data_IF_993443969189
#
_entry.id   IF_993443969189
#
_cell.length_a   1.000
_cell.length_b   1.000
_cell.length_c   1.000
_cell.angle_alpha   90.00
_cell.angle_beta   90.00
_cell.angle_gamma   90.00
#
_symmetry.space_group_name_H-M   'P 1'
#
loop_
_entity.id
_entity.type
_entity.pdbx_description
1 polymer ?
#
# COMPACT_ATOMS: atom_id res chain seq x y z
N UNK A 1 47.55 73.89 -53.08
CA UNK A 1 48.02 72.42 -53.70
C UNK A 1 46.78 71.80 -54.12
N UNK A 2 46.45 71.31 -54.73
CA UNK A 2 45.03 70.40 -55.59
C UNK A 2 44.99 68.80 -54.73
N UNK A 3 43.57 69.24 -54.23
CA UNK A 3 42.95 67.54 -54.72
C UNK A 3 41.64 67.22 -53.99
N UNK A 4 40.98 67.76 -55.04
CA UNK A 4 39.36 66.76 -55.21
C UNK A 4 39.64 65.61 -54.98
N UNK A 5 38.40 64.39 -54.63
CA UNK A 5 37.18 64.76 -55.29
C UNK A 5 36.48 63.71 -54.85
N UNK A 6 35.12 63.41 -54.82
CA UNK A 6 34.00 62.53 -54.40
C UNK A 6 33.91 61.41 -53.72
N UNK A 7 32.98 60.49 -52.81
CA UNK A 7 31.69 60.79 -52.96
C UNK A 7 31.11 59.22 -52.71
N UNK A 8 30.39 59.09 -52.48
CA UNK A 8 29.54 57.90 -51.95
C UNK A 8 29.21 56.71 -51.68
N UNK A 9 28.43 56.57 -50.01
CA UNK A 9 27.39 55.70 -50.37
C UNK A 9 26.74 55.73 -49.11
N UNK A 10 25.51 56.29 -48.88
CA UNK A 10 25.29 55.94 -47.15
C UNK A 10 24.38 54.21 -47.34
N UNK A 11 24.50 54.14 -46.26
CA UNK A 11 24.21 52.32 -45.90
C UNK A 11 23.45 52.81 -44.38
N UNK A 12 22.60 52.24 -44.60
CA UNK A 12 21.31 52.95 -43.32
C UNK A 12 21.63 51.37 -42.00
N UNK A 13 22.14 51.64 -41.30
CA UNK A 13 22.46 50.44 -40.40
C UNK A 13 21.29 50.81 -39.29
N UNK A 14 19.94 50.12 -39.47
CA UNK A 14 19.18 49.41 -38.02
C UNK A 14 19.27 49.05 -37.41
N UNK A 15 19.12 49.75 -36.38
CA UNK A 15 19.60 49.07 -34.85
C UNK A 15 18.28 48.86 -34.36
N UNK A 16 17.78 47.93 -34.40
CA UNK A 16 16.35 46.86 -33.70
C UNK A 16 17.01 46.88 -32.20
N UNK A 17 16.19 48.01 -31.57
CA UNK A 17 16.07 47.86 -30.26
C UNK A 17 14.88 47.29 -29.82
N UNK A 18 15.17 45.90 -29.34
CA UNK A 18 14.06 44.56 -29.07
C UNK A 18 13.58 45.40 -27.85
N UNK A 19 12.74 45.68 -27.32
CA UNK A 19 12.23 46.07 -25.92
C UNK A 19 11.33 44.56 -25.75
N UNK A 20 12.23 43.26 -24.73
CA UNK A 20 11.57 42.85 -24.44
C UNK A 20 10.80 42.95 -23.35
N UNK A 21 9.22 43.41 -23.30
CA UNK A 21 8.15 43.24 -22.55
C UNK A 21 7.63 41.67 -22.63
N UNK A 22 8.03 40.79 -21.55
CA UNK A 22 7.41 40.09 -21.62
C UNK A 22 6.73 40.02 -20.10
N UNK A 23 5.05 39.98 -20.56
CA UNK A 23 4.00 40.24 -19.70
C UNK A 23 4.11 38.90 -18.81
N UNK A 24 3.19 39.18 -17.43
CA UNK A 24 2.79 38.40 -16.81
C UNK A 24 1.75 37.36 -17.10
N UNK A 25 2.05 35.90 -17.10
CA UNK A 25 1.11 35.38 -18.36
C UNK A 25 0.41 34.35 -16.98
N UNK A 26 -0.29 35.05 -16.63
CA UNK A 26 -1.48 33.61 -15.72
C UNK A 26 -1.20 32.22 -16.45
N UNK A 27 -1.52 31.07 -15.83
CA UNK A 27 -1.23 29.87 -15.95
C UNK A 27 -2.13 29.43 -17.39
N UNK A 28 -1.22 28.64 -18.15
CA UNK A 28 -1.10 27.83 -19.40
C UNK A 28 -2.73 26.99 -19.27
N UNK A 29 -3.95 27.33 -19.80
CA UNK A 29 -5.16 26.02 -20.09
C UNK A 29 -4.36 25.06 -20.52
N UNK A 30 -5.21 23.88 -20.43
CA UNK A 30 -4.55 22.70 -20.82
C UNK A 30 -4.56 22.74 -22.59
N UNK A 31 -3.01 22.88 -23.08
CA UNK A 31 -2.81 21.96 -23.89
C UNK A 31 -2.85 20.31 -23.82
N UNK A 32 -3.22 19.70 -24.85
CA UNK A 32 -3.06 17.75 -24.28
C UNK A 32 -1.76 17.94 -25.02
N UNK A 33 -0.65 17.91 -23.88
CA UNK A 33 0.52 17.48 -24.05
C UNK A 33 0.49 16.46 -24.57
N UNK A 34 0.98 15.94 -26.10
CA UNK A 34 1.51 14.93 -26.89
C UNK A 34 2.89 14.77 -26.25
N UNK A 35 2.56 13.63 -25.00
CA UNK A 35 4.02 12.95 -24.60
C UNK A 35 4.85 11.91 -25.73
N UNK A 36 5.91 12.60 -26.24
CA UNK A 36 6.58 11.69 -27.16
C UNK A 36 6.84 9.87 -27.15
N UNK A 37 6.27 8.97 -28.09
CA UNK A 37 6.46 7.72 -27.31
C UNK A 37 8.25 7.23 -27.21
N UNK A 38 8.35 6.64 -26.29
CA UNK A 38 9.43 6.40 -25.62
C UNK A 38 10.42 7.67 -24.63
N UNK A 39 9.58 8.35 -24.50
CA UNK A 39 10.20 9.44 -23.65
C UNK A 39 8.59 10.26 -22.73
N UNK A 40 8.07 9.15 -21.99
CA UNK A 40 7.01 9.62 -21.27
C UNK A 40 7.34 10.25 -20.24
N UNK A 41 8.92 9.13 -19.80
CA UNK A 41 9.47 9.75 -18.36
C UNK A 41 10.38 10.89 -18.35
N UNK A 42 10.45 11.81 -19.21
CA UNK A 42 11.27 12.81 -19.63
C UNK A 42 11.08 14.23 -18.45
N UNK A 43 9.69 13.86 -17.83
CA UNK A 43 9.86 14.91 -16.77
C UNK A 43 10.49 14.27 -15.71
N UNK A 44 10.61 13.30 -15.47
CA UNK A 44 11.54 12.77 -14.07
C UNK A 44 13.09 12.97 -14.35
N UNK A 45 13.51 13.34 -15.56
CA UNK A 45 15.08 12.81 -15.38
C UNK A 45 15.71 14.07 -14.65
N UNK A 46 16.73 13.25 -14.40
CA UNK A 46 17.77 12.99 -13.08
C UNK A 46 17.73 11.62 -12.06
N UNK A 47 18.29 11.67 -11.07
CA UNK A 47 19.03 10.86 -9.86
C UNK A 47 17.80 11.23 -8.64
N UNK A 48 17.44 10.41 -8.16
CA UNK A 48 16.22 10.42 -7.59
C UNK A 48 16.36 9.87 -6.15
N UNK A 49 16.04 9.76 -4.81
CA UNK A 49 16.15 9.17 -3.50
C UNK A 49 15.14 9.48 -2.90
N UNK A 50 14.96 7.92 -2.10
CA UNK A 50 13.44 8.14 -1.58
C UNK A 50 13.85 8.35 0.16
N UNK A 51 12.93 9.36 0.58
CA UNK A 51 12.86 9.63 1.88
C UNK A 51 12.91 8.79 2.79
N UNK A 52 12.31 7.40 2.22
CA UNK A 52 12.43 6.42 3.03
C UNK A 52 13.95 5.74 3.80
N UNK A 53 14.86 6.17 3.00
CA UNK A 53 15.99 6.28 3.28
C UNK A 53 16.92 6.65 4.64
N UNK A 54 16.19 7.76 5.07
CA UNK A 54 16.47 8.96 6.24
C UNK A 54 15.78 8.88 7.19
N UNK A 55 14.77 8.04 6.83
CA UNK A 55 13.31 7.66 8.10
C UNK A 55 13.81 7.65 9.52
N UNK A 56 15.28 6.84 9.94
CA UNK A 56 15.73 6.54 11.11
C UNK A 56 16.73 7.68 11.85
N UNK A 57 16.69 8.81 10.69
CA UNK A 57 17.93 9.83 11.19
C UNK A 57 16.96 10.12 12.38
N UNK A 58 17.99 10.61 13.56
CA UNK A 58 18.10 10.74 14.66
C UNK A 58 17.47 12.32 14.92
N UNK A 59 17.72 13.02 14.35
CA UNK A 59 17.25 14.36 14.13
C UNK A 59 15.47 14.95 14.06
N UNK A 60 14.91 13.56 13.86
CA UNK A 60 13.88 13.70 13.34
C UNK A 60 13.08 13.37 14.65
N UNK A 61 13.56 12.62 15.55
CA UNK A 61 12.95 12.39 16.90
C UNK A 61 12.03 13.93 17.86
N UNK A 62 12.59 14.54 17.51
CA UNK A 62 11.79 15.96 18.22
C UNK A 62 10.14 16.02 17.31
N UNK A 63 10.50 16.00 16.29
CA UNK A 63 9.00 15.66 15.50
C UNK A 63 8.34 14.86 15.47
N UNK A 64 8.42 13.55 15.82
CA UNK A 64 7.60 12.42 15.92
C UNK A 64 6.81 12.76 17.14
N UNK A 65 7.90 13.06 18.25
CA UNK A 65 7.03 13.46 19.73
C UNK A 65 6.11 14.33 19.90
N UNK A 66 6.46 15.73 18.53
CA UNK A 66 6.17 16.90 19.21
C UNK A 66 4.46 16.10 18.22
N UNK A 67 4.62 15.79 16.93
CA UNK A 67 3.60 15.84 16.35
C UNK A 67 2.53 14.53 16.85
N UNK A 68 2.98 13.18 17.81
CA UNK A 68 2.31 12.55 18.24
C UNK A 68 1.48 12.82 19.54
N UNK A 69 1.19 14.18 19.85
CA UNK A 69 0.71 14.74 20.99
C UNK A 69 -0.54 14.52 21.37
N UNK A 70 -0.98 15.23 19.88
CA UNK A 70 -2.22 15.14 19.61
C UNK A 70 -3.04 14.43 18.97
N UNK A 71 -2.33 13.10 18.65
CA UNK A 71 -2.80 11.54 18.23
C UNK A 71 -3.34 10.79 19.59
N UNK A 72 -4.30 10.94 19.98
CA UNK A 72 -4.50 9.90 21.22
C UNK A 72 -4.90 8.19 20.56
N UNK A 73 -4.65 7.90 19.30
CA UNK A 73 -4.95 6.52 19.51
C UNK A 73 -3.45 6.07 18.89
N UNK A 74 -2.20 7.08 19.11
CA UNK A 74 -0.85 6.47 18.61
C UNK A 74 -0.29 7.10 20.00
N UNK A 75 1.15 5.83 20.04
CA UNK A 75 2.43 6.05 20.54
C UNK A 75 3.39 6.98 19.84
N UNK A 76 4.20 7.43 20.46
CA UNK A 76 5.12 8.64 18.98
C UNK A 76 5.85 7.09 18.52
N UNK A 77 5.81 5.76 19.28
CA UNK A 77 6.86 4.75 18.20
C UNK A 77 5.93 4.40 16.97
N UNK A 78 4.03 4.58 17.53
CA UNK A 78 3.39 4.08 16.69
C UNK A 78 2.79 4.67 15.41
N UNK A 79 2.90 6.63 15.66
CA UNK A 79 2.88 7.63 14.75
C UNK A 79 4.40 7.12 13.50
N UNK A 80 5.80 7.25 14.43
CA UNK A 80 6.87 6.61 13.32
C UNK A 80 6.53 5.00 12.67
N UNK A 81 5.90 4.34 13.19
CA UNK A 81 5.50 3.54 12.42
C UNK A 81 4.71 3.43 10.88
N UNK A 82 3.40 4.65 11.32
CA UNK A 82 2.62 5.16 10.74
C UNK A 82 3.05 6.13 9.30
N UNK A 83 4.35 6.78 9.79
CA UNK A 83 5.30 7.41 8.72
C UNK A 83 6.24 6.45 8.43
N UNK A 84 6.65 5.58 8.54
CA UNK A 84 7.34 4.72 7.76
C UNK A 84 6.60 4.28 6.71
N UNK A 85 5.24 3.24 7.03
CA UNK A 85 4.16 2.75 5.82
C UNK A 85 3.87 4.12 4.98
N UNK A 86 3.43 5.04 5.51
CA UNK A 86 3.40 6.10 4.67
C UNK A 86 4.59 6.17 3.55
N UNK A 87 5.59 6.26 3.57
CA UNK A 87 6.81 6.18 3.08
C UNK A 87 7.75 5.24 2.08
N UNK A 88 7.30 4.00 2.74
CA UNK A 88 7.54 2.97 2.44
C UNK A 88 7.65 2.52 0.85
N UNK A 89 8.45 2.33 0.52
CA UNK A 89 9.00 1.67 -1.26
C UNK A 89 9.81 0.35 -1.49
N UNK A 90 9.78 -0.47 -2.23
CA UNK A 90 11.00 -1.41 -2.39
C UNK A 90 11.96 -0.63 -3.63
N UNK A 91 11.77 0.35 -4.07
CA UNK A 91 12.80 1.21 -4.55
C UNK A 91 13.37 2.32 -4.04
N UNK A 92 14.86 2.16 -3.31
CA UNK A 92 15.32 3.59 -2.83
C UNK A 92 16.28 4.40 -3.71
N UNK A 93 16.73 4.27 -5.03
CA UNK A 93 17.09 5.16 -5.61
C UNK A 93 16.61 5.12 -7.06
N UNK A 94 16.14 5.75 -8.01
CA UNK A 94 15.97 5.84 -9.36
C UNK A 94 16.48 7.01 -10.11
N UNK A 95 16.99 6.50 -11.84
CA UNK A 95 17.88 7.23 -12.69
C UNK A 95 17.45 7.44 -13.50
N UNK A 96 17.08 8.40 -13.95
CA UNK A 96 16.13 8.95 -15.67
C UNK A 96 17.08 9.58 -16.46
N UNK A 97 17.06 9.07 -17.11
CA UNK A 97 18.02 9.83 -18.36
C UNK A 97 16.85 10.71 -19.32
N UNK A 98 15.59 10.43 -19.55
CA UNK A 98 14.49 10.71 -20.17
C UNK A 98 13.83 9.95 -21.15
N UNK A 99 14.27 8.73 -21.19
CA UNK A 99 13.49 7.86 -22.03
C UNK A 99 12.85 6.90 -20.79
N UNK A 100 12.50 6.37 -21.13
CA UNK A 100 11.93 5.21 -20.86
C UNK A 100 12.35 3.84 -19.76
N UNK A 101 13.73 3.84 -19.86
CA UNK A 101 14.66 3.07 -19.52
C UNK A 101 15.06 3.81 -18.10
N UNK A 102 14.58 3.00 -17.28
CA UNK A 102 15.21 3.62 -15.52
C UNK A 102 16.37 2.75 -15.29
N UNK A 103 17.44 3.39 -14.40
CA UNK A 103 17.72 2.37 -13.64
C UNK A 103 17.37 2.82 -12.01
N UNK A 104 17.10 1.45 -11.27
CA UNK A 104 16.52 1.18 -10.00
C UNK A 104 17.71 0.78 -9.05
N UNK A 105 17.67 1.62 -8.50
CA UNK A 105 18.38 0.91 -7.05
C UNK A 105 17.25 0.43 -5.51
N UNK A 106 17.30 -1.34 -6.08
CA UNK A 106 16.84 -1.87 -4.53
C UNK A 106 17.33 -2.65 -4.02
N UNK A 107 16.66 -3.03 -3.14
CA UNK A 107 16.98 -4.22 -2.08
C UNK A 107 16.66 -5.45 -2.69
N UNK A 108 17.93 -6.27 -2.94
CA UNK A 108 17.45 -7.71 -3.53
C UNK A 108 16.96 -8.41 -2.41
N UNK A 109 16.68 -9.93 -2.92
CA UNK A 109 15.69 -11.31 -1.76
C UNK A 109 17.00 -11.50 -1.08
N UNK A 110 18.58 -11.19 -1.26
CA UNK A 110 19.53 -11.04 0.07
C UNK A 110 20.03 -10.29 0.85
N UNK A 111 18.82 -9.36 0.74
CA UNK A 111 19.33 -7.81 1.34
C UNK A 111 20.21 -6.95 0.59
N UNK A 112 20.93 -7.44 -0.39
CA UNK A 112 22.03 -6.21 -0.77
C UNK A 112 21.19 -5.71 -2.05
N UNK A 113 22.14 -4.34 -2.15
CA UNK A 113 21.41 -3.20 -2.66
C UNK A 113 22.08 -3.46 -3.96
N UNK A 114 21.49 -3.37 -5.26
CA UNK A 114 21.76 -3.57 -6.05
C UNK A 114 21.70 -2.23 -7.69
N UNK A 115 21.58 -2.15 -8.64
CA UNK A 115 20.79 -1.15 -9.52
C UNK A 115 20.46 -1.99 -10.79
N UNK A 116 19.04 -2.11 -11.07
CA UNK A 116 18.94 -2.54 -12.33
C UNK A 116 18.04 -2.05 -13.05
N UNK A 117 18.48 -1.67 -14.57
CA UNK A 117 17.70 -1.26 -15.46
C UNK A 117 16.63 -2.00 -15.88
N UNK A 118 15.30 -0.74 -15.68
CA UNK A 118 14.18 -1.49 -15.87
C UNK A 118 13.50 -0.64 -17.24
N UNK A 119 12.87 -1.15 -18.40
CA UNK A 119 12.69 -0.65 -19.61
C UNK A 119 10.92 -0.44 -19.07
N UNK A 120 10.01 0.74 -19.10
CA UNK A 120 8.85 0.37 -18.55
C UNK A 120 7.99 1.28 -20.23
N UNK A 121 7.38 0.40 -19.97
CA UNK A 121 6.07 0.74 -21.39
C UNK A 121 4.80 2.16 -20.68
N UNK A 122 4.19 3.20 -20.88
CA UNK A 122 3.46 3.82 -20.31
C UNK A 122 2.24 3.15 -20.87
N UNK A 123 0.78 3.13 -19.79
CA UNK A 123 -0.08 2.58 -20.01
C UNK A 123 -1.53 4.04 -19.65
N UNK A 124 -0.88 5.13 -19.75
CA UNK A 124 -1.70 6.11 -19.90
C UNK A 124 -2.04 6.99 -18.17
N UNK A 125 -2.77 7.95 -18.26
CA UNK A 125 -3.11 8.54 -16.83
C UNK A 125 -4.48 8.01 -16.22
N UNK A 126 -4.43 8.03 -14.86
CA UNK A 126 -5.44 7.45 -13.76
C UNK A 126 -5.56 8.73 -13.07
N UNK A 127 -6.73 9.22 -12.64
CA UNK A 127 -7.00 10.52 -12.13
C UNK A 127 -6.79 9.90 -10.08
N UNK A 128 -6.16 10.69 -9.50
CA UNK A 128 -5.88 10.61 -8.37
C UNK A 128 -7.18 10.83 -7.58
N UNK A 129 -7.41 9.30 -6.73
CA UNK A 129 -8.74 9.65 -5.77
C UNK A 129 -8.62 11.05 -4.91
N UNK A 130 -10.03 11.58 -4.79
CA UNK A 130 -10.27 12.78 -3.80
C UNK A 130 -9.87 14.18 -4.57
N UNK A 131 -8.99 14.30 -5.61
CA UNK A 131 -7.61 14.89 -6.16
C UNK A 131 -8.33 15.50 -7.31
N UNK A 132 -9.05 16.88 -7.53
CA UNK A 132 -9.35 17.17 -9.03
C UNK A 132 -8.35 17.93 -10.16
N UNK A 133 -8.19 17.13 -11.04
CA UNK A 133 -7.26 17.50 -12.12
C UNK A 133 -5.67 16.83 -12.17
N UNK A 134 -6.05 16.03 -10.84
CA UNK A 134 -4.49 15.50 -10.97
C UNK A 134 -4.58 14.02 -11.07
N UNK A 135 -3.40 13.74 -11.72
CA UNK A 135 -3.32 12.39 -12.49
C UNK A 135 -1.99 11.63 -12.58
N UNK A 136 -2.34 10.46 -11.95
CA UNK A 136 -1.26 9.33 -11.93
C UNK A 136 -1.03 8.73 -13.10
N UNK A 137 0.49 9.37 -13.89
CA UNK A 137 1.29 8.31 -14.60
C UNK A 137 1.78 7.24 -15.00
N UNK A 138 1.03 5.71 -15.69
CA UNK A 138 0.79 5.05 -15.50
C UNK A 138 1.89 4.39 -16.33
N UNK A 139 2.81 3.16 -14.96
CA UNK A 139 3.91 2.19 -16.31
C UNK A 139 4.28 1.18 -15.81
N UNK A 140 4.05 0.31 -16.79
CA UNK A 140 4.21 -1.41 -16.26
C UNK A 140 6.01 -1.91 -17.07
N UNK A 141 6.73 -2.30 -16.28
CA UNK A 141 7.59 -2.93 -16.87
C UNK A 141 7.51 -3.96 -18.29
N UNK A 142 8.50 -3.95 -19.19
CA UNK A 142 8.21 -4.22 -20.41
C UNK A 142 8.51 -6.08 -20.39
N UNK A 143 9.63 -6.27 -19.47
CA UNK A 143 9.66 -7.98 -19.07
C UNK A 143 9.99 -7.62 -17.61
N UNK A 144 9.89 -9.28 -17.39
CA UNK A 144 9.97 -10.03 -15.72
C UNK A 144 11.18 -9.83 -15.77
N UNK A 145 11.87 -9.18 -14.59
CA UNK A 145 13.37 -9.22 -14.19
C UNK A 145 12.86 -9.51 -12.73
N UNK A 146 13.64 -11.13 -12.23
CA UNK A 146 13.44 -11.46 -11.08
C UNK A 146 14.05 -10.02 -9.99
N UNK A 147 14.94 -9.32 -9.95
CA UNK A 147 15.30 -8.75 -9.02
C UNK A 147 14.36 -7.43 -8.76
N UNK A 148 12.94 -7.08 -9.75
CA UNK A 148 12.23 -6.23 -9.73
C UNK A 148 10.91 -6.94 -10.03
N UNK A 149 10.75 -7.49 -9.27
CA UNK A 149 9.48 -8.68 -8.70
C UNK A 149 8.66 -7.54 -8.31
N UNK A 150 9.10 -6.87 -7.19
CA UNK A 150 8.73 -5.57 -6.31
C UNK A 150 8.10 -4.29 -7.46
N UNK A 151 8.63 -4.16 -8.41
CA UNK A 151 8.42 -2.93 -9.08
C UNK A 151 7.79 -3.18 -10.35
N UNK A 152 6.87 -4.49 -10.60
CA UNK A 152 6.79 -4.76 -11.93
C UNK A 152 5.83 -3.39 -12.64
N UNK A 153 5.36 -3.06 -11.66
CA UNK A 153 4.13 -1.60 -12.13
C UNK A 153 4.43 -0.36 -11.19
N UNK A 154 4.60 0.66 -11.65
CA UNK A 154 4.97 2.29 -11.27
C UNK A 154 3.67 3.43 -11.56
N UNK A 155 3.25 3.80 -10.50
CA UNK A 155 2.71 5.04 -10.78
C UNK A 155 3.50 6.22 -10.08
N UNK A 156 2.88 7.20 -10.96
CA UNK A 156 3.74 8.57 -10.70
C UNK A 156 3.54 9.77 -10.90
N UNK A 157 3.22 10.37 -9.83
CA UNK A 157 2.99 12.49 -9.80
C UNK A 157 4.67 12.96 -10.60
N UNK A 158 3.99 13.72 -11.47
CA UNK A 158 5.27 14.51 -11.58
C UNK A 158 6.09 15.61 -10.63
N UNK A 159 7.53 15.73 -11.00
CA UNK A 159 7.99 16.39 -10.38
C UNK A 159 7.66 17.42 -9.86
N UNK A 160 7.33 17.86 -8.82
CA UNK A 160 6.73 19.75 -8.33
C UNK A 160 7.49 20.29 -6.82
N UNK A 161 7.68 21.51 -6.86
CA UNK A 161 8.04 22.23 -5.97
C UNK A 161 7.08 22.83 -5.15
N UNK A 162 6.36 22.71 -4.34
CA UNK A 162 5.58 23.18 -3.43
C UNK A 162 6.20 24.62 -2.75
N UNK A 163 5.86 25.99 -2.73
CA UNK A 163 6.53 27.19 -2.36
C UNK A 163 7.60 27.07 -1.98
N UNK A 164 7.65 26.69 -0.97
CA UNK A 164 9.06 27.24 0.19
C UNK A 164 10.15 25.23 -0.14
N UNK A 165 9.40 24.19 -0.23
CA UNK A 165 9.44 22.83 -0.37
C UNK A 165 10.52 22.91 -0.98
N UNK A 166 11.12 21.80 -1.19
CA UNK A 166 12.05 20.96 -2.01
C UNK A 166 11.55 20.40 -3.21
N UNK A 167 12.37 20.38 -4.10
CA UNK A 167 11.85 19.65 -5.78
C UNK A 167 11.61 18.09 -5.17
N UNK A 168 10.03 17.30 -5.35
CA UNK A 168 9.65 16.24 -5.27
C UNK A 168 9.13 15.81 -5.85
N UNK A 169 8.30 14.25 -5.68
CA UNK A 169 7.65 13.64 -6.24
C UNK A 169 7.29 12.50 -5.31
N UNK A 170 5.97 12.08 -6.01
CA UNK A 170 5.26 10.68 -4.87
C UNK A 170 5.19 9.46 -6.17
N UNK A 171 5.59 8.73 -5.54
CA UNK A 171 5.35 7.47 -6.42
C UNK A 171 4.93 5.89 -5.69
N UNK A 172 3.90 5.17 -6.36
CA UNK A 172 3.54 4.10 -5.83
C UNK A 172 4.34 2.95 -6.79
N UNK A 173 5.02 1.75 -5.85
CA UNK A 173 5.73 0.96 -6.78
C UNK A 173 5.15 -0.98 -6.26
N UNK A 174 4.92 -1.61 -7.24
CA UNK A 174 4.29 -2.92 -6.42
C UNK A 174 4.70 -3.76 -7.59
N UNK A 175 4.20 -5.53 -7.46
CA UNK A 175 4.08 -6.35 -7.93
C UNK A 175 2.52 -6.59 -8.40
N UNK A 176 1.61 -5.94 -8.00
CA UNK A 176 0.39 -6.14 -8.08
C UNK A 176 0.18 -4.49 -9.29
N UNK A 177 -0.73 -5.06 -9.80
CA UNK A 177 -1.37 -3.98 -11.15
C UNK A 177 -1.51 -2.68 -10.68
N UNK A 178 -1.91 -2.05 -11.51
CA UNK A 178 -1.85 -0.27 -11.45
C UNK A 178 -3.34 0.21 -11.05
N UNK A 179 -4.06 -1.06 -10.78
CA UNK A 179 -5.83 -0.95 -10.17
C UNK A 179 -4.94 -0.73 -8.44
N UNK A 180 -4.76 -2.13 -8.21
CA UNK A 180 -3.61 -2.13 -6.84
C UNK A 180 -2.96 -0.58 -6.45
N UNK A 181 -2.31 -0.12 -7.01
CA UNK A 181 -1.36 1.17 -6.99
C UNK A 181 -2.74 2.32 -7.17
N UNK A 182 -3.93 2.18 -7.33
CA UNK A 182 -4.45 3.90 -7.43
C UNK A 182 -5.45 3.27 -6.09
N UNK A 183 -6.23 2.16 -6.05
CA UNK A 183 -7.23 2.21 -5.13
C UNK A 183 -6.91 1.28 -3.90
N UNK A 184 -5.85 0.34 -4.33
CA UNK A 184 -5.45 -0.24 -2.79
C UNK A 184 -4.17 0.50 -1.80
N UNK A 185 -3.00 0.43 -2.50
CA UNK A 185 -2.22 1.09 -1.59
C UNK A 185 -2.53 2.67 -1.68
N UNK A 186 -2.78 3.08 -0.73
CA UNK A 186 -2.79 4.70 0.22
C UNK A 186 -1.32 5.13 0.85
N UNK A 187 -0.22 4.35 0.62
CA UNK A 187 1.00 4.96 0.71
C UNK A 187 1.31 6.26 -0.54
N UNK A 188 2.13 7.29 0.43
CA UNK A 188 2.75 8.23 -0.75
C UNK A 188 4.47 8.28 -0.76
N UNK A 189 5.33 7.03 -0.89
CA UNK A 189 6.79 6.89 -1.30
C UNK A 189 7.24 8.46 -1.80
N UNK A 190 8.22 9.25 -1.14
CA UNK A 190 8.45 10.40 -1.81
C UNK A 190 9.57 10.36 -2.14
N UNK A 191 10.11 11.15 -3.35
CA UNK A 191 11.87 11.34 -4.10
C UNK A 191 12.13 12.07 -4.17
N UNK A 192 13.20 12.46 -3.66
CA UNK A 192 13.31 14.41 -3.82
C UNK A 192 15.08 14.04 -5.10
N UNK A 193 15.41 15.44 -5.50
CA UNK A 193 16.72 14.85 -6.00
C UNK A 193 17.62 14.43 -5.39
N UNK A 194 18.37 13.84 -6.02
CA UNK A 194 19.50 12.96 -5.17
C UNK A 194 20.98 14.17 -4.50
N UNK A 195 21.08 14.84 -5.35
CA UNK A 195 21.64 16.37 -5.26
C UNK A 195 21.31 17.13 -4.03
N UNK A 196 20.36 17.47 -3.62
CA UNK A 196 19.60 17.55 -2.50
C UNK A 196 20.33 17.38 -1.14
N UNK A 197 21.00 18.73 -0.57
CA UNK A 197 21.55 18.18 0.94
C UNK A 197 21.06 17.75 1.85
N UNK A 198 21.72 16.47 2.79
CA UNK A 198 20.79 15.88 3.76
C UNK A 198 20.60 16.65 4.67
N UNK A 199 21.07 17.43 5.14
CA UNK A 199 20.33 18.69 5.91
C UNK A 199 18.28 19.08 5.51
N UNK A 200 18.71 19.21 4.00
CA UNK A 200 17.51 19.94 3.40
C UNK A 200 16.10 18.92 3.68
N UNK A 201 16.91 17.05 3.03
CA UNK A 201 15.68 16.30 3.22
C UNK A 201 15.48 16.25 4.73
N UNK A 202 16.02 16.17 5.79
CA UNK A 202 15.53 15.98 7.05
C UNK A 202 14.47 17.03 7.24
N UNK A 203 15.28 18.63 7.01
CA UNK A 203 14.00 19.88 7.26
C UNK A 203 12.95 19.17 6.50
N UNK A 204 12.63 18.90 5.37
CA UNK A 204 11.34 18.49 4.39
C UNK A 204 11.28 17.52 5.32
N UNK A 205 11.63 16.33 5.89
CA UNK A 205 10.99 15.45 6.24
C UNK A 205 10.16 15.62 8.01
N UNK A 206 11.01 16.78 8.80
CA UNK A 206 10.35 17.22 10.20
C UNK A 206 9.10 17.83 10.16
N UNK A 207 9.23 18.50 8.70
CA UNK A 207 7.86 19.52 8.05
C UNK A 207 6.82 18.51 8.06
N UNK A 208 6.72 17.84 6.98
CA UNK A 208 5.75 16.53 6.75
C UNK A 208 5.61 16.21 7.80
N UNK A 209 6.58 15.75 9.04
CA UNK A 209 5.63 14.60 9.81
C UNK A 209 5.40 15.66 10.53
N UNK A 210 5.28 17.29 10.97
CA UNK A 210 4.34 17.68 11.45
C UNK A 210 3.06 17.64 11.13
N UNK A 211 2.70 17.56 9.68
CA UNK A 211 1.52 17.57 8.91
C UNK A 211 0.76 16.83 9.08
N UNK A 212 1.33 15.65 9.04
CA UNK A 212 1.16 13.96 8.80
C UNK A 212 -0.03 13.79 9.67
N UNK A 213 -0.51 14.24 10.64
CA UNK A 213 -1.39 13.74 11.56
C UNK A 213 -2.49 14.01 11.31
N UNK A 214 -2.79 15.10 10.01
CA UNK A 214 -3.96 15.78 9.75
C UNK A 214 -4.18 14.05 8.19
N UNK A 215 -3.41 13.37 7.59
CA UNK A 215 -3.09 12.71 6.65
C UNK A 215 -3.34 11.67 6.72
N UNK A 216 -2.89 11.36 8.28
CA UNK A 216 -3.07 9.53 8.52
C UNK A 216 -4.32 9.64 9.02
N UNK A 217 -5.47 8.24 9.49
CA UNK A 217 -6.39 7.41 10.52
C UNK A 217 -6.16 8.06 11.39
N UNK A 218 -7.26 9.07 11.57
CA UNK A 218 -7.09 9.18 13.24
C UNK A 218 -7.54 8.05 14.20
N UNK A 219 -8.38 7.34 13.42
CA UNK A 219 -8.30 6.16 14.25
C UNK A 219 -8.14 4.74 13.13
N UNK A 220 -6.72 4.21 13.81
CA UNK A 220 -6.07 3.10 13.11
C UNK A 220 -7.37 2.33 12.27
N UNK A 221 -8.35 1.26 13.10
CA UNK A 221 -9.40 0.65 12.83
C UNK A 221 -10.60 1.03 11.61
N UNK A 222 -10.47 2.26 11.22
CA UNK A 222 -11.41 2.88 10.40
C UNK A 222 -11.65 2.15 9.26
N UNK A 223 -10.63 1.44 8.95
CA UNK A 223 -10.64 0.92 7.50
C UNK A 223 -11.38 -0.72 7.87
N UNK A 224 -11.35 -1.06 9.19
CA UNK A 224 -11.72 -2.29 9.41
C UNK A 224 -13.36 -1.97 9.71
N UNK A 225 -13.49 -1.07 10.51
CA UNK A 225 -15.26 -0.69 10.88
C UNK A 225 -15.84 -0.74 9.35
N UNK A 226 -15.07 0.00 9.15
CA UNK A 226 -16.11 0.35 7.63
C UNK A 226 -16.22 -0.83 6.54
N UNK A 227 -15.84 -2.19 6.58
CA UNK A 227 -16.22 -3.11 6.04
C UNK A 227 -17.16 -4.23 7.22
N UNK A 228 -17.34 -3.55 8.49
CA UNK A 228 -18.74 -4.20 9.14
C UNK A 228 -17.83 -5.40 10.10
N UNK A 229 -18.90 -6.63 10.26
CA UNK A 229 -17.85 -7.64 10.91
C UNK A 229 -17.17 -8.45 10.38
N UNK A 230 -15.87 -9.31 10.88
CA UNK A 230 -14.98 -10.30 10.47
C UNK A 230 -15.22 -11.46 10.94
N UNK A 231 -15.39 -12.19 10.53
CA UNK A 231 -15.54 -13.91 10.25
C UNK A 231 -14.36 -14.42 10.09
N UNK A 232 -13.46 -15.15 11.04
CA UNK A 232 -12.10 -16.06 10.32
C UNK A 232 -12.70 -16.92 9.44
N UNK A 233 -11.63 -17.66 9.11
CA UNK A 233 -11.64 -18.23 7.94
C UNK A 233 -12.52 -19.36 8.50
N UNK A 234 -12.17 -20.18 9.27
CA UNK A 234 -12.41 -21.37 10.15
C UNK A 234 -14.27 -21.44 9.59
N UNK A 235 -14.97 -20.40 10.18
CA UNK A 235 -15.90 -19.93 10.50
C UNK A 235 -16.49 -19.77 8.81
N UNK A 236 -16.00 -19.38 8.33
CA UNK A 236 -16.38 -19.20 6.39
C UNK A 236 -17.29 -20.57 5.89
N UNK A 237 -16.47 -21.78 6.19
CA UNK A 237 -16.46 -23.34 6.02
C UNK A 237 -17.09 -23.62 6.84
N UNK A 238 -18.23 -23.22 8.63
CA UNK A 238 -19.41 -23.51 8.98
C UNK A 238 -20.42 -22.66 8.35
N UNK A 239 -20.12 -21.43 7.60
CA UNK A 239 -21.49 -20.98 6.85
C UNK A 239 -22.99 -21.56 6.36
N UNK A 240 -24.10 -21.24 7.00
CA UNK A 240 -25.16 -22.39 6.74
C UNK A 240 -26.51 -21.33 5.55
N UNK A 241 -25.47 -20.25 5.17
CA UNK A 241 -26.68 -19.67 4.32
C UNK A 241 -26.78 -20.92 2.83
N UNK A 242 -27.67 -20.22 2.18
CA UNK A 242 -28.35 -21.11 0.96
C UNK A 242 -27.71 -21.93 -0.08
N UNK A 243 -27.01 -20.73 -0.52
CA UNK A 243 -25.67 -20.51 -1.29
C UNK A 243 -24.70 -21.58 -0.70
N UNK A 244 -24.23 -21.74 0.37
CA UNK A 244 -23.03 -22.21 0.79
C UNK A 244 -23.40 -24.16 1.07
N UNK A 245 -24.73 -24.59 1.45
CA UNK A 245 -25.33 -25.36 1.40
C UNK A 245 -25.02 -25.81 0.05
N UNK A 246 -25.89 -25.18 -1.28
CA UNK A 246 -25.93 -25.85 -2.10
C UNK A 246 -24.41 -26.13 -3.12
N UNK A 247 -23.43 -25.07 -2.75
CA UNK A 247 -21.96 -25.49 -2.99
C UNK A 247 -21.65 -26.86 -2.54
N UNK A 248 -21.48 -26.91 -1.33
CA UNK A 248 -21.03 -28.14 -0.76
C UNK A 248 -22.22 -29.49 -1.22
N UNK A 249 -23.50 -29.20 -1.28
CA UNK A 249 -24.41 -30.27 -2.12
C UNK A 249 -23.74 -30.71 -3.07
N UNK A 250 -23.19 -29.89 -4.32
CA UNK A 250 -22.91 -29.79 -5.53
C UNK A 250 -21.32 -30.65 -6.01
N UNK A 251 -20.73 -30.26 -4.56
CA UNK A 251 -19.48 -30.72 -4.30
C UNK A 251 -19.37 -32.18 -4.25
N UNK A 252 -20.32 -32.85 -3.07
CA UNK A 252 -20.73 -34.22 -2.81
C UNK A 252 -21.27 -34.95 -3.78
N UNK A 253 -21.80 -34.36 -4.80
CA UNK A 253 -22.14 -35.51 -6.36
C UNK A 253 -21.51 -35.49 -6.97
N UNK A 254 -20.19 -34.18 -6.92
CA UNK A 254 -19.08 -34.10 -8.18
C UNK A 254 -18.36 -35.49 -7.75
N UNK A 255 -17.59 -35.70 -5.94
CA UNK A 255 -17.63 -36.08 -6.19
C UNK A 255 -17.61 -37.69 -5.25
N UNK A 256 -19.10 -37.94 -5.82
CA UNK A 256 -20.29 -39.27 -5.43
C UNK A 256 -18.89 -40.51 -5.76
N UNK A 257 -19.23 -41.78 -4.94
CA UNK A 257 -18.13 -42.75 -4.21
C UNK A 257 -16.63 -42.57 -4.50
N UNK A 258 -16.10 -41.37 -4.11
CA UNK A 258 -14.67 -41.30 -4.24
C UNK A 258 -14.16 -41.01 -2.66
N UNK A 259 -15.04 -41.34 -1.42
CA UNK A 259 -14.90 -41.23 -0.56
C UNK A 259 -13.73 -42.60 0.23
N UNK A 260 -12.59 -41.77 0.53
CA UNK A 260 -11.50 -43.07 0.74
C UNK A 260 -11.73 -44.09 1.82
N UNK A 261 -13.15 -43.41 2.59
CA UNK A 261 -13.42 -44.50 3.61
C UNK A 261 -14.97 -45.84 2.73
N UNK A 262 -15.24 -45.25 2.23
CA UNK A 262 -16.40 -45.56 1.22
C UNK A 262 -17.42 -44.76 0.93
N UNK A 263 -18.22 -44.51 -0.27
CA UNK A 263 -19.04 -44.09 -0.18
C UNK A 263 -19.11 -42.53 -0.48
N UNK A 264 -20.18 -41.68 -0.37
CA UNK A 264 -19.68 -40.77 -0.73
C UNK A 264 -19.26 -39.77 0.25
N UNK A 265 -19.11 -38.35 0.65
CA UNK A 265 -18.64 -37.92 1.19
C UNK A 265 -19.60 -36.55 2.33
N UNK A 266 -19.52 -36.59 3.73
CA UNK A 266 -20.17 -35.96 3.97
C UNK A 266 -19.89 -33.93 4.00
N UNK A 267 -20.70 -33.15 4.42
CA UNK A 267 -20.11 -31.99 4.39
C UNK A 267 -19.07 -31.50 6.02
N UNK A 268 -19.08 -32.59 6.50
CA UNK A 268 -18.03 -32.86 7.84
C UNK A 268 -17.14 -33.05 7.59
N UNK A 269 -17.05 -34.49 6.82
CA UNK A 269 -15.89 -34.79 6.17
C UNK A 269 -15.23 -33.83 5.57
N UNK A 270 -15.67 -32.95 4.86
CA UNK A 270 -14.73 -31.97 3.59
C UNK A 270 -14.34 -31.21 4.33
N UNK A 271 -15.12 -30.55 4.94
CA UNK A 271 -14.79 -29.65 6.47
C UNK A 271 -13.27 -30.54 7.17
N UNK A 272 -13.90 -31.18 7.80
CA UNK A 272 -12.45 -31.87 8.87
C UNK A 272 -11.04 -32.10 7.53
N UNK A 273 -10.91 -32.69 6.27
CA UNK A 273 -10.17 -32.75 5.25
C UNK A 273 -9.48 -31.62 5.30
N UNK A 274 -10.46 -30.20 4.93
CA UNK A 274 -9.74 -29.20 4.58
C UNK A 274 -9.13 -28.66 6.13
N UNK A 275 -9.56 -28.67 7.04
CA UNK A 275 -8.78 -28.55 8.28
C UNK A 275 -7.59 -29.30 8.45
N UNK A 276 -7.35 -30.50 8.11
CA UNK A 276 -6.64 -31.19 8.02
C UNK A 276 -5.40 -30.91 7.44
N UNK A 277 -5.24 -30.43 6.17
CA UNK A 277 -4.46 -29.74 5.28
C UNK A 277 -4.23 -28.68 5.07
N UNK A 278 -5.29 -27.95 5.78
CA UNK A 278 -4.51 -25.85 5.81
C UNK A 278 -4.53 -25.99 7.73
N UNK A 279 -3.42 -25.65 7.49
CA UNK A 279 -2.83 -25.16 9.51
C UNK A 279 -2.94 -24.08 9.55
N UNK A 280 -3.31 -23.30 8.53
CA UNK A 280 -3.71 -21.66 8.85
C UNK A 280 -5.08 -22.22 9.51
N UNK A 281 -5.95 -22.92 9.24
CA UNK A 281 -7.74 -22.78 9.85
C UNK A 281 -7.22 -22.98 11.26
N UNK A 282 -6.31 -23.86 12.01
CA UNK A 282 -6.20 -23.72 13.36
C UNK A 282 -5.72 -22.43 14.04
N UNK A 283 -4.90 -21.68 13.19
CA UNK A 283 -4.70 -20.62 14.35
C UNK A 283 -5.57 -19.51 14.60
N UNK A 284 -6.63 -19.04 14.35
CA UNK A 284 -7.84 -17.95 14.63
C UNK A 284 -8.98 -19.00 15.58
N UNK A 285 -8.58 -20.18 16.32
CA UNK A 285 -9.52 -20.54 16.82
C UNK A 285 -9.89 -20.39 18.10
N UNK A 286 -9.44 -18.87 18.35
CA UNK A 286 -9.49 -18.13 19.68
C UNK A 286 -10.88 -17.44 19.56
N UNK A 287 -11.60 -17.13 18.23
CA UNK A 287 -12.52 -16.32 17.95
C UNK A 287 -13.20 -16.72 17.00
N UNK A 288 -14.50 -16.01 16.92
CA UNK A 288 -15.42 -16.51 15.43
C UNK A 288 -15.49 -15.92 14.28
N UNK A 289 -15.95 -14.32 14.88
CA UNK A 289 -15.91 -13.02 14.64
C UNK A 289 -15.35 -11.95 15.45
N UNK A 290 -15.18 -10.51 14.62
CA UNK A 290 -14.48 -9.25 15.15
C UNK A 290 -15.34 -8.16 14.66
N UNK A 291 -15.51 -7.41 15.79
CA UNK A 291 -16.03 -6.14 15.37
C UNK A 291 -15.27 -4.68 15.73
N UNK A 292 -14.94 -4.04 14.76
CA UNK A 292 -13.93 -2.58 14.96
C UNK A 292 -15.58 -1.49 15.26
N UNK A 293 -15.13 -0.88 16.30
CA UNK A 293 -15.75 0.54 16.54
C UNK A 293 -14.92 1.45 16.58
N UNK A 294 -15.54 3.04 15.87
CA UNK A 294 -14.94 4.16 15.11
C UNK A 294 -15.60 5.09 15.75
N UNK A 295 -16.91 5.07 16.04
CA UNK A 295 -17.82 5.95 16.65
C UNK A 295 -17.28 7.01 17.73
N UNK A 296 -17.57 8.21 17.09
CA UNK A 296 -16.98 9.16 18.59
C UNK A 296 -15.60 9.08 18.77
N UNK A 297 -14.96 8.72 19.47
CA UNK A 297 -13.44 8.91 20.04
C UNK A 297 -12.48 7.52 20.55
N UNK A 298 -13.44 6.56 19.90
CA UNK A 298 -13.41 5.13 20.05
C UNK A 298 -12.20 5.10 18.76
N UNK A 299 -10.96 3.87 19.41
CA UNK A 299 -10.52 2.77 18.62
C UNK A 299 -10.50 1.46 18.88
N UNK A 300 -12.01 0.74 19.17
CA UNK A 300 -11.95 -0.48 20.10
C UNK A 300 -12.02 -1.46 18.78
N UNK A 301 -11.92 -2.81 19.72
CA UNK A 301 -12.03 -4.02 19.07
C UNK A 301 -12.69 -5.02 19.87
N UNK A 302 -13.96 -5.56 19.71
CA UNK A 302 -14.06 -6.81 20.65
C UNK A 302 -14.46 -8.20 19.63
N UNK A 303 -14.18 -8.89 20.66
CA UNK A 303 -13.99 -10.53 20.02
C UNK A 303 -14.62 -10.93 20.48
N UNK A 304 -15.26 -12.22 19.42
CA UNK A 304 -16.37 -12.85 19.61
C UNK A 304 -15.87 -14.47 19.97
N UNK A 305 -16.93 -15.14 20.25
CA UNK A 305 -16.48 -16.87 20.59
C UNK A 305 -18.12 -17.25 20.30
N UNK A 306 -18.44 -17.48 19.16
CA UNK A 306 -19.88 -17.54 18.78
C UNK A 306 -21.07 -16.19 19.02
N UNK A 307 -21.92 -15.74 19.69
CA UNK A 307 -22.35 -14.95 20.01
C UNK A 307 -22.00 -14.67 21.50
N UNK A 308 -20.77 -15.13 22.00
CA UNK A 308 -20.50 -14.12 23.08
C UNK A 308 -19.03 -13.55 23.10
N UNK A 309 -19.30 -12.43 23.54
CA UNK A 309 -18.43 -11.24 23.82
C UNK A 309 -17.22 -11.78 24.75
N UNK A 310 -15.83 -12.39 23.85
CA UNK A 310 -14.94 -12.99 24.99
C UNK A 310 -13.88 -11.82 25.33
N UNK A 311 -13.47 -10.65 24.34
CA UNK A 311 -12.42 -9.60 24.72
C UNK A 311 -12.79 -8.80 24.11
N UNK A 312 -12.81 -7.15 25.17
CA UNK A 312 -13.10 -5.77 24.32
C UNK A 312 -12.07 -4.81 24.78
N UNK A 313 -11.48 -4.37 23.88
CA UNK A 313 -10.34 -3.05 24.64
C UNK A 313 -10.37 -1.95 23.31
N UNK A 314 -9.90 -0.83 23.93
CA UNK A 314 -9.18 0.43 23.30
C UNK A 314 -8.11 -0.41 23.05
N UNK A 315 -7.55 0.23 21.45
CA UNK A 315 -6.27 -0.06 20.87
C UNK A 315 -5.21 1.42 20.60
N UNK A 316 -4.22 1.18 20.55
CA UNK A 316 -3.50 2.37 20.46
C UNK A 316 -2.08 1.73 19.26
N UNK A 317 -1.76 2.26 18.29
CA UNK A 317 -0.75 2.06 17.45
C UNK A 317 0.33 2.23 18.11
N UNK A 318 1.51 0.95 18.20
CA UNK A 318 2.88 0.85 18.38
C UNK A 318 3.50 0.49 17.67
N UNK A 319 5.14 0.55 18.07
CA UNK A 319 6.15 -0.34 17.05
C UNK A 319 5.65 -1.13 16.21
N UNK A 320 6.13 -1.10 14.80
CA UNK A 320 5.79 -2.08 14.13
C UNK A 320 6.40 -3.26 14.81
N UNK A 321 5.75 -4.87 15.08
CA UNK A 321 6.11 -6.39 15.28
C UNK A 321 7.61 -6.35 14.19
N UNK A 322 8.17 -6.79 15.58
CA UNK A 322 9.68 -7.12 14.44
C UNK A 322 9.66 -8.62 13.73
N UNK A 323 8.31 -9.51 14.08
CA UNK A 323 8.65 -11.07 13.42
C UNK A 323 6.79 -10.88 12.49
N UNK A 324 5.90 -9.47 13.01
CA UNK A 324 5.19 -9.14 11.82
C UNK A 324 4.95 -8.02 11.29
N UNK A 325 5.81 -7.11 10.96
CA UNK A 325 5.58 -6.05 10.39
C UNK A 325 4.89 -5.27 9.34
N UNK A 326 3.72 -5.56 10.50
CA UNK A 326 2.48 -4.54 9.90
C UNK A 326 1.89 -3.39 10.75
N UNK A 327 0.74 -3.18 10.60
CA UNK A 327 -0.24 -2.12 11.53
C UNK A 327 -0.33 -2.53 12.55
N UNK A 328 0.47 -3.00 13.89
CA UNK A 328 0.91 -3.12 14.97
C UNK A 328 0.45 -2.45 16.18
N UNK A 329 -1.13 -3.06 17.35
CA UNK A 329 -1.48 -2.12 17.80
C UNK A 329 -1.65 -2.69 19.36
N UNK A 330 -1.67 -2.20 20.24
CA UNK A 330 -1.43 -2.70 21.72
C UNK A 330 -2.67 -2.37 22.14
N UNK A 331 -3.61 -3.32 22.98
CA UNK A 331 -4.42 -3.06 24.05
C UNK A 331 -4.24 -2.68 24.95
N UNK A 332 -5.15 -1.36 24.82
CA UNK A 332 -4.84 -0.41 26.55
C UNK A 332 -5.95 -0.72 28.16
N UNK A 333 -6.42 -1.97 27.89
CA UNK A 333 -6.57 -3.19 29.05
C UNK A 333 -5.71 -3.85 29.21
N UNK A 334 -5.35 -4.07 30.53
CA UNK A 334 -3.80 -4.47 31.34
C UNK A 334 -4.10 -6.28 31.13
N UNK A 335 -5.34 -6.63 31.54
CA UNK A 335 -5.43 -8.20 31.40
C UNK A 335 -6.14 -8.52 29.81
N UNK A 336 -5.63 -8.13 28.65
CA UNK A 336 -5.92 -8.14 27.80
C UNK A 336 -5.00 -9.75 26.92
N UNK A 337 -4.39 -10.52 27.79
CA UNK A 337 -4.37 -12.33 27.77
C UNK A 337 -3.90 -12.16 26.62
N UNK A 338 -3.87 -12.94 25.74
CA UNK A 338 -4.00 -13.07 24.30
C UNK A 338 -4.17 -12.24 23.20
N UNK A 339 -4.95 -11.33 23.62
CA UNK A 339 -5.28 -9.91 22.63
C UNK A 339 -4.46 -8.76 23.04
N UNK A 340 -3.67 -8.62 23.94
CA UNK A 340 -2.81 -7.77 24.28
C UNK A 340 -1.75 -6.98 23.25
N UNK A 341 -1.42 -7.98 22.31
CA UNK A 341 -0.55 -7.11 21.03
C UNK A 341 -1.57 -7.81 19.71
N UNK A 342 -1.74 -7.48 18.78
CA UNK A 342 -1.88 -7.54 17.75
C UNK A 342 -1.13 -6.96 16.12
N UNK A 343 -1.02 -7.96 15.13
CA UNK A 343 -0.31 -7.01 14.10
C UNK A 343 -1.46 -7.70 12.81
N UNK A 344 -1.40 -6.43 12.15
CA UNK A 344 -2.14 -6.70 10.68
C UNK A 344 -2.00 -5.81 9.48
N UNK A 345 -2.82 -6.66 8.65
CA UNK A 345 -2.29 -5.94 7.17
C UNK A 345 -3.65 -5.22 7.12
N UNK A 346 -2.99 -4.29 6.02
CA UNK A 346 -4.66 -3.49 5.47
C UNK A 346 -5.71 -4.54 4.95
N UNK A 347 -6.69 -4.12 4.56
CA UNK A 347 -8.38 -4.28 3.87
C UNK A 347 -7.84 -4.69 2.68
N UNK A 348 -7.85 -5.84 1.64
CA UNK A 348 -7.29 -6.25 0.81
C UNK A 348 -8.12 -7.38 -0.37
N UNK A 349 -7.83 -7.52 -1.54
CA UNK A 349 -8.88 -9.35 -1.74
C UNK A 349 -9.52 -9.03 -2.19
N UNK A 350 -10.44 -8.11 -2.94
CA UNK A 350 -11.96 -7.92 -3.63
C UNK A 350 -12.06 -8.83 -4.90
N UNK A 351 -12.59 -9.70 -5.05
CA UNK A 351 -14.17 -9.57 -4.19
C UNK A 351 -14.29 -9.94 -3.00
N UNK A 352 -13.42 -11.36 -2.88
CA UNK A 352 -13.12 -11.48 -1.19
C UNK A 352 -12.48 -10.47 -0.50
N UNK A 353 -12.99 -9.62 0.06
CA UNK A 353 -12.48 -8.41 0.91
C UNK A 353 -12.15 -9.48 2.27
N UNK A 354 -10.48 -9.33 2.24
CA UNK A 354 -10.27 -9.94 4.02
C UNK A 354 -8.75 -9.27 4.34
N UNK A 355 -8.40 -9.29 5.30
CA UNK A 355 -7.73 -9.13 5.86
C UNK A 355 -6.44 -10.16 6.80
N UNK A 356 -5.47 -10.33 7.15
CA UNK A 356 -4.51 -10.89 7.81
C UNK A 356 -4.28 -10.96 9.30
N UNK A 357 -4.96 -11.33 10.77
CA UNK A 357 -4.78 -11.31 11.73
C UNK A 357 -3.92 -12.32 12.55
N UNK A 358 -2.28 -11.33 12.91
CA UNK A 358 -1.98 -12.25 13.98
C UNK A 358 -2.35 -11.60 15.60
N UNK A 359 -2.10 -12.34 16.55
CA UNK A 359 -2.50 -11.90 17.77
C UNK A 359 -1.87 -12.69 19.11
N UNK A 360 -0.93 -11.42 20.13
CA UNK A 360 -0.74 -13.00 21.14
C UNK A 360 -0.47 -11.71 22.44
N UNK A 361 0.08 -12.56 23.34
CA UNK A 361 0.10 -11.59 24.39
C UNK A 361 1.54 -10.41 24.58
N UNK A 362 2.77 -11.41 23.45
CA UNK A 362 4.05 -10.19 23.26
C UNK A 362 4.45 -10.49 21.60
N UNK A 363 5.52 -10.33 21.57
CA UNK A 363 6.18 -10.50 19.97
C UNK A 363 6.28 -12.25 19.75
N UNK A 364 6.99 -13.17 20.98
CA UNK A 364 6.99 -14.46 20.67
C UNK A 364 5.95 -15.18 20.47
N UNK A 365 4.54 -14.72 20.85
CA UNK A 365 3.36 -15.45 20.50
C UNK A 365 3.21 -14.78 19.21
N UNK A 366 3.19 -13.95 18.65
CA UNK A 366 3.34 -13.28 17.24
C UNK A 366 4.39 -14.31 16.26
N UNK A 367 5.61 -14.27 16.92
CA UNK A 367 6.67 -14.95 15.80
C UNK A 367 6.27 -16.64 15.68
N UNK A 368 5.88 -16.95 16.56
CA UNK A 368 5.25 -18.64 16.75
C UNK A 368 3.67 -18.67 16.14
N UNK A 369 3.32 -17.82 15.93
CA UNK A 369 2.38 -17.83 14.44
C UNK A 369 2.07 -18.73 13.43
N UNK A 370 2.09 -19.70 13.11
CA UNK A 370 2.34 -19.96 11.94
C UNK A 370 1.53 -19.49 10.85
N UNK A 371 1.75 -19.09 9.34
CA UNK A 371 0.75 -18.97 8.05
C UNK A 371 0.24 -17.88 8.03
N UNK A 372 -0.56 -17.42 7.51
CA UNK A 372 -1.59 -16.48 7.39
C UNK A 372 -2.93 -16.67 7.64
N UNK A 373 -3.36 -16.00 9.16
CA UNK A 373 -4.55 -16.31 9.44
C UNK A 373 -5.52 -15.15 9.01
N UNK A 374 -6.27 -15.45 8.04
CA UNK A 374 -7.59 -14.46 7.52
C UNK A 374 -8.69 -14.53 7.95
N UNK A 375 -9.00 -13.49 8.37
CA UNK A 375 -10.50 -12.40 8.00
C UNK A 375 -11.10 -12.01 7.40
N UNK A 376 -12.47 -12.56 6.67
CA UNK A 376 -13.03 -12.23 5.73
C UNK A 376 -14.45 -11.16 6.25
N UNK A 377 -14.67 -10.15 5.55
CA UNK A 377 -15.73 -9.12 6.13
C UNK A 377 -16.92 -9.99 5.33
N UNK A 378 -18.32 -9.63 5.97
CA UNK A 378 -19.56 -10.51 5.92
C UNK A 378 -20.26 -9.58 5.53
N UNK A 379 -20.09 -8.36 5.89
CA UNK A 379 -20.86 -7.28 4.71
C UNK A 379 -20.49 -6.94 3.27
N UNK A 380 -19.52 -6.70 2.84
CA UNK A 380 -18.60 -6.44 1.54
C UNK A 380 -18.79 -7.95 -0.07
N UNK A 381 -18.97 -9.22 1.04
CA UNK A 381 -18.70 -10.53 0.33
C UNK A 381 -20.27 -10.95 0.25
N UNK A 382 -20.77 -11.19 -0.46
CA UNK A 382 -22.04 -12.26 -1.22
C UNK A 382 -21.88 -13.32 -1.01
N UNK A 383 -23.15 -14.33 -0.35
CA UNK A 383 -22.87 -15.67 -0.11
C UNK A 383 -22.85 -16.12 -1.26
N UNK A 384 -22.59 -15.95 -2.69
CA UNK A 384 -22.16 -16.25 -3.89
C UNK A 384 -20.86 -16.61 -3.67
N UNK A 385 -19.59 -15.45 -3.51
CA UNK A 385 -18.71 -15.46 -3.66
C UNK A 385 -18.32 -16.12 -2.82
N UNK A 386 -19.20 -16.48 -1.08
CA UNK A 386 -18.19 -17.81 -0.56
C UNK A 386 -18.57 -18.76 -0.58
N UNK A 387 -19.90 -18.98 -1.30
CA UNK A 387 -20.13 -20.21 -1.91
C UNK A 387 -18.90 -20.76 -3.32
N UNK A 388 -19.11 -19.72 -4.12
CA UNK A 388 -17.70 -20.14 -5.27
C UNK A 388 -16.08 -20.26 -4.54
N UNK A 389 -15.62 -19.78 -3.53
CA UNK A 389 -15.03 -19.90 -2.79
C UNK A 389 -14.47 -20.76 -2.04
N UNK A 390 -15.62 -21.52 -1.12
CA UNK A 390 -16.00 -22.81 -1.02
C UNK A 390 -16.10 -23.85 -1.83
N UNK A 391 -16.54 -23.54 -3.11
CA UNK A 391 -16.52 -25.00 -4.11
C UNK A 391 -14.69 -25.15 -4.60
N UNK A 392 -14.06 -23.71 -4.99
CA UNK A 392 -12.98 -23.98 -5.16
C UNK A 392 -12.07 -24.77 -4.09
N UNK A 393 -12.65 -24.50 -3.13
CA UNK A 393 -11.12 -24.48 -1.95
C UNK A 393 -11.67 -26.37 -1.63
N UNK A 394 -12.83 -26.92 -1.47
CA UNK A 394 -13.14 -28.46 -1.35
C UNK A 394 -12.79 -29.28 -2.95
N UNK A 395 -12.80 -28.57 -3.89
CA UNK A 395 -12.56 -29.70 -4.89
C UNK A 395 -10.97 -29.63 -5.29
N UNK A 396 -10.22 -28.30 -4.52
CA UNK A 396 -8.73 -28.47 -4.49
C UNK A 396 -8.54 -29.51 -3.65
N UNK A 397 -8.86 -29.57 -2.34
CA UNK A 397 -8.89 -30.89 -1.27
C UNK A 397 -9.01 -31.93 -1.47
N UNK A 398 -10.25 -32.26 -2.37
CA UNK A 398 -10.39 -33.37 -2.45
C UNK A 398 -9.88 -34.04 -3.96
N UNK A 399 -9.19 -33.36 -4.33
CA UNK A 399 -8.01 -33.76 -5.87
C UNK A 399 -7.18 -33.92 -5.22
N UNK A 400 -6.55 -32.99 -4.47
CA UNK A 400 -5.12 -33.14 -3.52
C UNK A 400 -4.93 -34.62 -3.29
N UNK A 401 -6.03 -35.52 -3.17
CA UNK A 401 -5.50 -36.76 -2.25
C UNK A 401 -6.12 -37.96 -3.33
N UNK A 402 -6.22 -37.53 -4.53
CA UNK A 402 -6.53 -38.20 -5.62
C UNK A 402 -5.53 -38.11 -6.99
#
# INVERSE_FOLDING_TARGET
>A
MVKKIIGIKRMSFFIFITVFFIACQSAPKSKTETIAAGNEMAAWKGEWVSLDTIKTDAALEDSYTEAAKNMAHYTVEGFKAAVADMYQTPVLKMKFDGTNTVILTVQNNKEAIVEVPCEYVYKGKVAVLGEKNRFWYTFQAAKDIRELKNAKYLIALPPEQDDSGILHWHARISSHDINWLVNGKKTWPTYVAESTPQEKKIQNLKESIRTLPARLPEKPFEQYADNGKWINRPAVFDNTSKEVSAAYEKIIKEFAGKNPKGGDFTKEEIIAEIKKNDKTLNTLNDFTHLSFITEGKKNELIVYKGEKIVFQSEYKRVAQSASKPYITMRAEKKDAGKFSLISFVVVHGAPMYHFHLWYGRNEADLENQEGVPTCFSTTKISNETFANYIEKTCRRTLTAEN
#
